data_IF_640839240232
#
_entry.id   IF_640839240232
#
_cell.length_a   1.000
_cell.length_b   1.000
_cell.length_c   1.000
_cell.angle_alpha   90.00
_cell.angle_beta   90.00
_cell.angle_gamma   90.00
#
_symmetry.space_group_name_H-M   'P 1'
#
loop_
_entity.id
_entity.type
_entity.pdbx_description
1 polymer ?
#
# COMPACT_ATOMS: atom_id res chain seq x y z
N UNK A 1 -23.97 -22.60 -18.15
CA UNK A 1 -24.06 -21.46 -17.44
C UNK A 1 -22.85 -20.43 -17.96
N UNK A 2 -23.07 -19.00 -18.47
CA UNK A 2 -22.22 -18.02 -18.92
C UNK A 2 -21.32 -17.69 -18.25
N UNK A 3 -19.69 -17.63 -18.10
CA UNK A 3 -19.22 -17.02 -17.18
C UNK A 3 -19.45 -15.70 -16.81
N UNK A 4 -18.86 -14.77 -15.55
CA UNK A 4 -19.52 -13.36 -15.52
C UNK A 4 -17.91 -12.77 -15.73
N UNK A 5 -17.63 -11.45 -15.51
CA UNK A 5 -16.75 -10.68 -15.98
C UNK A 5 -16.83 -9.61 -14.51
N UNK A 6 -15.95 -9.12 -13.95
CA UNK A 6 -15.99 -7.85 -13.36
C UNK A 6 -14.39 -7.34 -12.83
N UNK A 7 -14.33 -6.39 -12.45
CA UNK A 7 -13.37 -5.62 -11.94
C UNK A 7 -13.62 -5.56 -10.12
N UNK A 8 -12.40 -5.94 -9.65
CA UNK A 8 -12.56 -6.13 -8.06
C UNK A 8 -10.92 -5.23 -7.81
N UNK A 9 -11.61 -3.87 -7.03
CA UNK A 9 -10.51 -2.86 -6.90
C UNK A 9 -10.71 -2.67 -4.75
N UNK A 10 -10.06 -1.97 -4.77
CA UNK A 10 -10.44 -1.75 -3.07
C UNK A 10 -9.46 -0.66 -3.26
N UNK A 11 -9.13 0.23 -1.42
CA UNK A 11 -8.22 1.25 -1.05
C UNK A 11 -7.80 2.62 -2.02
N UNK A 12 -8.39 2.90 -2.71
CA UNK A 12 -8.47 4.06 -3.78
C UNK A 12 -7.59 4.97 -3.29
N UNK A 13 -8.37 5.03 -1.82
CA UNK A 13 -7.55 6.70 -1.12
C UNK A 13 -6.94 7.49 -1.58
N UNK A 14 -8.39 8.41 -2.49
CA UNK A 14 -8.17 9.42 -3.52
C UNK A 14 -7.90 10.91 -2.31
N UNK A 15 -6.71 11.63 -3.16
CA UNK A 15 -6.27 12.71 -2.29
C UNK A 15 -5.70 12.48 -1.49
N UNK A 16 -4.78 11.38 -1.20
CA UNK A 16 -3.69 10.47 -0.52
C UNK A 16 -2.86 11.87 -0.02
N UNK A 17 -2.97 12.64 1.35
CA UNK A 17 -1.27 13.79 1.25
C UNK A 17 -0.13 13.64 1.10
N UNK A 18 0.13 12.13 1.03
CA UNK A 18 1.89 11.70 0.79
C UNK A 18 2.54 12.13 1.49
N UNK A 19 2.63 11.74 2.52
CA UNK A 19 3.31 12.90 3.68
C UNK A 19 4.82 12.21 3.66
N UNK A 20 5.85 12.09 4.22
CA UNK A 20 7.49 12.31 4.46
C UNK A 20 8.32 12.50 3.03
N UNK A 21 7.83 12.99 2.10
CA UNK A 21 8.75 13.34 0.98
C UNK A 21 9.04 14.50 1.04
N UNK A 22 10.29 14.82 1.42
CA UNK A 22 11.47 15.66 1.77
C UNK A 22 12.43 15.79 0.39
N UNK A 23 12.68 17.34 0.37
CA UNK A 23 13.37 17.70 -0.90
C UNK A 23 12.97 17.64 -2.08
N UNK A 24 11.82 17.17 -2.65
CA UNK A 24 10.96 16.44 -3.28
C UNK A 24 10.83 18.05 -4.60
N UNK A 25 11.63 18.07 -5.93
CA UNK A 25 10.67 18.99 -6.91
C UNK A 25 9.28 19.24 -6.66
N UNK A 26 8.91 20.83 -7.14
CA UNK A 26 7.35 20.78 -6.98
C UNK A 26 6.95 19.75 -8.30
N UNK A 27 7.91 20.06 -9.04
CA UNK A 27 6.81 18.80 -10.33
C UNK A 27 6.80 17.07 -10.10
N UNK A 28 8.17 16.93 -9.37
CA UNK A 28 7.91 15.72 -8.87
C UNK A 28 6.85 15.39 -7.87
N UNK A 29 6.66 16.25 -6.91
CA UNK A 29 5.56 16.17 -6.17
C UNK A 29 4.04 16.05 -6.55
N UNK A 30 3.65 17.01 -7.28
CA UNK A 30 2.41 17.14 -8.42
C UNK A 30 2.32 15.82 -8.89
N UNK A 31 3.40 15.39 -9.70
CA UNK A 31 3.30 13.71 -10.03
C UNK A 31 2.58 12.50 -8.88
N UNK A 32 3.29 12.84 -7.99
CA UNK A 32 2.81 11.75 -6.57
C UNK A 32 1.84 11.86 -6.35
N UNK A 33 1.53 13.38 -5.96
CA UNK A 33 0.06 13.67 -5.23
C UNK A 33 -1.23 13.79 -6.31
N UNK A 34 -0.89 13.67 -7.82
CA UNK A 34 -1.61 12.61 -8.41
C UNK A 34 -2.08 11.86 -8.92
N UNK A 35 -0.89 10.83 -8.55
CA UNK A 35 -0.90 9.42 -8.68
C UNK A 35 -2.22 8.51 -8.21
N UNK A 36 -2.83 8.93 -7.35
CA UNK A 36 -3.93 7.89 -6.96
C UNK A 36 -5.26 8.06 -7.85
N UNK A 37 -5.35 9.48 -8.37
CA UNK A 37 -6.38 9.24 -9.43
C UNK A 37 -5.94 9.40 -10.63
N UNK A 38 -4.67 9.38 -11.25
CA UNK A 38 -4.24 8.61 -12.04
C UNK A 38 -4.05 6.59 -12.09
N UNK A 39 -4.26 6.48 -11.13
CA UNK A 39 -4.31 4.61 -11.32
C UNK A 39 -5.59 4.73 -11.02
N UNK A 40 -6.48 5.42 -10.59
CA UNK A 40 -8.12 5.40 -10.52
C UNK A 40 -8.42 5.84 -11.95
N UNK A 41 -7.87 6.59 -12.78
CA UNK A 41 -8.56 6.54 -14.18
C UNK A 41 -8.15 5.59 -14.91
N UNK A 42 -7.04 5.00 -14.87
CA UNK A 42 -6.19 3.76 -15.45
C UNK A 42 -7.13 2.49 -15.35
N UNK A 43 -8.15 2.45 -14.41
CA UNK A 43 -9.48 1.43 -13.99
C UNK A 43 -10.54 2.10 -14.91
N UNK A 44 -10.80 2.92 -14.57
CA UNK A 44 -11.95 3.23 -15.69
C UNK A 44 -12.02 3.49 -16.76
N UNK A 45 -10.78 3.89 -17.26
CA UNK A 45 -10.70 3.65 -18.87
C UNK A 45 -10.47 2.36 -19.44
N UNK A 46 -10.04 1.57 -18.87
CA UNK A 46 -9.52 0.09 -19.34
C UNK A 46 -11.41 -0.82 -18.82
N UNK A 47 -11.95 -0.21 -17.62
CA UNK A 47 -13.68 -0.72 -17.65
C UNK A 47 -14.55 -0.41 -19.02
N UNK A 48 -14.54 0.74 -19.50
CA UNK A 48 -14.67 1.25 -20.72
C UNK A 48 -14.65 0.98 -22.05
N UNK A 49 -13.18 0.33 -21.88
CA UNK A 49 -12.69 -0.23 -23.31
C UNK A 49 -13.14 -1.89 -23.26
N UNK A 50 -12.59 -2.21 -21.53
CA UNK A 50 -13.06 -4.38 -21.32
C UNK A 50 -14.36 -4.04 -21.66
N UNK A 51 -15.24 -3.69 -20.98
CA UNK A 51 -16.82 -3.59 -20.92
C UNK A 51 -16.97 -4.68 -19.74
N UNK A 52 -16.58 -4.48 -18.41
CA UNK A 52 -16.71 -5.96 -17.50
C UNK A 52 -18.45 -5.97 -16.89
N UNK A 53 -19.15 -6.55 -16.76
CA UNK A 53 -20.64 -7.40 -16.97
C UNK A 53 -20.71 -5.86 -15.26
N UNK A 54 -19.73 -5.52 -14.63
CA UNK A 54 -19.80 -4.60 -13.03
C UNK A 54 -18.06 -4.56 -12.39
N UNK A 55 -18.31 -3.08 -11.80
CA UNK A 55 -17.68 -2.57 -10.87
C UNK A 55 -17.63 -3.33 -9.63
N UNK A 56 -16.86 -4.29 -8.87
CA UNK A 56 -16.79 -3.94 -6.80
C UNK A 56 -14.98 -3.12 -6.62
N UNK A 57 -15.96 -2.00 -5.74
CA UNK A 57 -15.45 -0.77 -4.98
C UNK A 57 -15.57 -1.18 -3.27
N UNK A 58 -14.14 -1.85 -2.71
CA UNK A 58 -14.24 -2.90 -1.59
C UNK A 58 -14.02 -1.43 0.05
N UNK A 59 -14.39 -0.61 -0.46
CA UNK A 59 -14.58 0.42 0.97
C UNK A 59 -13.00 1.56 0.73
N UNK A 60 -12.82 2.34 1.64
CA UNK A 60 -12.08 3.44 1.96
C UNK A 60 -11.21 3.96 -0.03
N UNK A 61 -12.65 4.65 -0.60
CA UNK A 61 -12.14 5.50 -1.50
C UNK A 61 -11.70 6.86 -1.57
N UNK A 62 -11.89 7.23 -0.23
CA UNK A 62 -11.20 8.45 -0.15
C UNK A 62 -9.96 8.39 0.96
N UNK A 63 -9.09 9.46 1.67
CA UNK A 63 -8.33 9.07 2.54
C UNK A 63 -8.38 10.33 3.71
N UNK A 64 -9.49 9.43 5.16
CA UNK A 64 -9.70 10.31 6.29
C UNK A 64 -10.87 11.07 6.00
N UNK A 65 -11.54 11.22 7.29
CA UNK A 65 -12.85 11.94 7.42
C UNK A 65 -13.22 13.09 6.62
N UNK A 66 -12.20 14.09 6.50
CA UNK A 66 -12.44 15.25 5.74
C UNK A 66 -12.21 15.11 3.92
N UNK A 67 -13.17 14.24 3.50
CA UNK A 67 -12.76 13.84 2.24
C UNK A 67 -13.36 14.98 1.26
N UNK A 68 -11.83 15.31 0.87
CA UNK A 68 -11.96 16.67 -0.39
C UNK A 68 -12.54 16.92 -1.38
N UNK A 69 -13.73 18.37 -1.76
CA UNK A 69 -14.61 17.93 -2.60
C UNK A 69 -14.04 17.80 -4.27
N UNK A 70 -12.71 18.16 -4.54
CA UNK A 70 -12.09 17.94 -5.73
C UNK A 70 -12.18 16.50 -6.14
N UNK A 71 -11.74 15.71 -4.83
CA UNK A 71 -11.65 14.02 -4.67
C UNK A 71 -12.99 13.48 -4.85
N UNK A 72 -14.29 14.09 -4.28
CA UNK A 72 -15.69 13.40 -4.82
C UNK A 72 -16.18 13.91 -6.24
N UNK A 73 -15.57 15.34 -6.64
CA UNK A 73 -15.78 15.07 -7.90
C UNK A 73 -15.54 14.63 -9.11
N UNK A 74 -14.27 14.21 -8.75
CA UNK A 74 -13.47 13.39 -9.92
C UNK A 74 -14.50 12.08 -9.67
N UNK A 75 -14.41 11.18 -8.69
CA UNK A 75 -14.73 10.08 -8.22
C UNK A 75 -16.56 10.31 -9.10
N UNK A 76 -17.30 11.44 -8.59
CA UNK A 76 -18.57 11.28 -9.16
C UNK A 76 -18.23 11.37 -11.25
N UNK A 77 -17.74 12.28 -11.80
CA UNK A 77 -17.43 12.23 -13.35
C UNK A 77 -16.89 11.08 -13.15
N UNK A 78 -16.29 10.25 -12.81
CA UNK A 78 -15.84 8.61 -12.87
C UNK A 78 -16.97 7.43 -12.91
N UNK A 79 -17.68 8.03 -12.39
CA UNK A 79 -18.96 7.13 -12.15
C UNK A 79 -20.35 7.61 -13.15
N UNK A 80 -20.43 8.62 -13.70
CA UNK A 80 -20.78 9.37 -14.56
C UNK A 80 -20.42 8.41 -15.81
N UNK A 81 -19.34 8.74 -16.22
CA UNK A 81 -18.47 7.93 -17.75
C UNK A 81 -19.04 6.31 -17.82
N UNK A 82 -19.00 5.87 -16.49
CA UNK A 82 -19.51 4.39 -16.39
C UNK A 82 -20.62 4.35 -16.79
N UNK A 83 -22.02 5.15 -16.31
CA UNK A 83 -23.12 5.04 -16.26
C UNK A 83 -23.60 5.18 -18.11
N UNK A 84 -22.46 6.06 -18.39
CA UNK A 84 -22.58 6.43 -19.78
C UNK A 84 -22.01 5.27 -20.67
N UNK A 85 -21.74 4.27 -20.17
CA UNK A 85 -21.37 2.77 -20.72
C UNK A 85 -22.20 1.63 -20.39
N UNK A 86 -23.22 1.86 -19.31
CA UNK A 86 -24.24 1.08 -18.85
C UNK A 86 -23.12 -0.20 -17.80
N UNK A 87 -22.18 0.45 -17.20
CA UNK A 87 -21.48 -0.23 -16.32
C UNK A 87 -21.82 -0.09 -15.18
N UNK A 88 -22.44 -1.06 -14.40
CA UNK A 88 -22.77 -1.19 -12.74
C UNK A 88 -21.82 -1.07 -12.09
N UNK A 89 -21.86 -0.41 -10.75
CA UNK A 89 -20.88 -0.47 -9.68
C UNK A 89 -21.32 -0.73 -8.51
N UNK A 90 -20.97 -1.44 -7.88
CA UNK A 90 -21.36 -2.06 -6.95
C UNK A 90 -20.02 -1.56 -5.40
N UNK A 91 -20.38 -0.71 -4.19
CA UNK A 91 -19.42 0.02 -3.57
C UNK A 91 -19.86 0.06 -2.43
N UNK A 92 -18.84 -0.51 -1.31
CA UNK A 92 -19.00 -0.58 -0.12
C UNK A 92 -18.16 0.97 0.76
N UNK A 93 -18.54 1.31 1.17
CA UNK A 93 -17.49 2.48 2.42
C UNK A 93 -16.75 1.85 3.42
N UNK A 94 -15.52 1.72 3.40
CA UNK A 94 -14.83 1.34 4.89
C UNK A 94 -14.46 2.34 5.87
N UNK A 95 -13.50 1.97 6.59
CA UNK A 95 -13.31 2.77 8.11
C UNK A 95 -12.59 4.20 7.73
N UNK A 96 -12.06 4.52 6.78
CA UNK A 96 -11.61 5.78 5.87
C UNK A 96 -12.53 7.03 5.37
N UNK A 97 -13.90 6.29 5.58
CA UNK A 97 -14.89 6.77 4.57
C UNK A 97 -16.10 6.57 4.85
N UNK A 98 -16.36 6.36 6.48
CA UNK A 98 -17.63 5.65 6.95
C UNK A 98 -19.05 6.56 6.70
N UNK A 99 -20.11 5.98 6.94
CA UNK A 99 -21.62 6.59 6.51
C UNK A 99 -21.77 8.06 7.37
N UNK A 100 -21.43 7.59 8.91
CA UNK A 100 -21.76 8.73 9.46
C UNK A 100 -20.76 10.22 10.07
N UNK A 101 -19.98 10.21 8.74
CA UNK A 101 -19.05 11.47 8.60
C UNK A 101 -19.67 12.58 8.53
N UNK A 102 -19.48 13.38 8.71
CA UNK A 102 -19.80 14.97 8.72
C UNK A 102 -19.64 15.37 7.28
N UNK A 103 -19.58 14.81 5.97
CA UNK A 103 -19.05 15.49 4.64
C UNK A 103 -20.14 16.07 3.80
N UNK A 104 -20.16 16.94 2.94
CA UNK A 104 -20.65 17.44 1.79
C UNK A 104 -20.18 15.82 0.70
N UNK A 105 -21.58 15.70 0.67
CA UNK A 105 -21.67 14.05 -0.64
C UNK A 105 -22.54 14.81 -2.21
N UNK A 106 -21.25 14.36 -3.20
CA UNK A 106 -22.36 14.39 -4.54
C UNK A 106 -23.13 13.45 -4.32
N UNK A 107 -23.82 14.01 -5.17
CA UNK A 107 -25.23 12.27 -5.75
C UNK A 107 -24.12 11.41 -6.56
N UNK A 108 -24.86 10.25 -6.87
CA UNK A 108 -23.53 9.28 -7.89
C UNK A 108 -25.13 9.11 -8.75
N UNK A 109 -24.47 8.58 -10.44
CA UNK A 109 -25.56 8.22 -10.97
C UNK A 109 -26.18 6.54 -10.46
N UNK A 110 -26.94 6.58 -10.74
CA UNK A 110 -27.75 5.21 -10.74
C UNK A 110 -27.61 4.19 -10.84
N UNK A 111 -26.28 3.69 -11.66
CA UNK A 111 -26.05 2.63 -11.92
C UNK A 111 -24.71 2.36 -10.62
N UNK A 112 -24.38 3.07 -9.73
CA UNK A 112 -24.10 2.68 -8.66
C UNK A 112 -24.57 2.68 -7.31
N UNK A 113 -24.64 1.34 -6.88
CA UNK A 113 -25.63 0.43 -5.76
C UNK A 113 -24.59 0.64 -4.80
N UNK A 114 -24.80 1.46 -3.59
CA UNK A 114 -24.19 2.03 -2.90
C UNK A 114 -24.85 1.46 -1.36
N UNK A 115 -23.87 0.30 -1.07
CA UNK A 115 -23.92 -0.69 0.39
C UNK A 115 -24.81 0.07 1.15
N UNK A 116 -25.35 -0.01 2.24
CA UNK A 116 -26.28 0.45 3.58
C UNK A 116 -25.33 -0.02 4.46
N UNK A 117 -25.36 0.50 5.94
CA UNK A 117 -24.71 -0.08 7.10
C UNK A 117 -24.87 -1.40 7.92
N UNK A 118 -25.92 -1.73 7.35
CA UNK A 118 -26.41 -3.23 7.51
C UNK A 118 -25.83 -3.70 5.91
N UNK A 119 -25.89 -5.43 6.31
CA UNK A 119 -25.17 -6.83 5.33
C UNK A 119 -26.92 -6.52 4.29
N UNK A 120 -26.26 -6.21 3.39
CA UNK A 120 -27.36 -6.28 2.19
C UNK A 120 -26.89 -7.08 1.09
N UNK A 121 -27.94 -7.33 -0.07
CA UNK A 121 -27.72 -8.00 -1.45
C UNK A 121 -27.93 -7.43 -2.53
N UNK A 122 -27.27 -6.98 -3.51
CA UNK A 122 -27.51 -6.63 -5.17
C UNK A 122 -27.59 -7.68 -5.65
N UNK A 123 -29.20 -7.45 -6.23
CA UNK A 123 -29.02 -8.73 -7.35
C UNK A 123 -28.98 -8.27 -8.92
N UNK A 124 -28.17 -9.08 -9.41
CA UNK A 124 -27.74 -8.80 -11.25
C UNK A 124 -28.35 -10.24 -11.63
N UNK A 125 -29.26 -9.73 -12.89
CA UNK A 125 -29.11 -10.71 -14.19
C UNK A 125 -27.96 -10.18 -15.42
N UNK A 126 -27.07 -11.50 -15.31
CA UNK A 126 -26.40 -11.06 -16.63
C UNK A 126 -26.11 -12.09 -17.43
N UNK A 127 -26.57 -12.19 -18.82
CA UNK A 127 -26.86 -12.96 -19.53
C UNK A 127 -27.54 -14.51 -19.36
N UNK A 128 -28.70 -14.29 -18.34
CA UNK A 128 -29.56 -15.02 -17.98
C UNK A 128 -28.73 -15.94 -16.18
N UNK A 129 -27.92 -15.61 -16.13
CA UNK A 129 -26.57 -16.12 -14.75
C UNK A 129 -27.18 -14.80 -13.83
N UNK A 130 -27.97 -15.48 -12.70
CA UNK A 130 -28.19 -14.68 -11.68
C UNK A 130 -26.55 -14.44 -10.64
N UNK A 131 -26.83 -13.24 -9.74
CA UNK A 131 -25.51 -12.97 -9.22
C UNK A 131 -26.26 -11.98 -8.12
N UNK A 132 -25.54 -12.77 -7.04
CA UNK A 132 -26.30 -12.04 -5.85
C UNK A 132 -24.94 -11.47 -5.17
N UNK A 133 -24.37 -10.20 -4.77
CA UNK A 133 -23.32 -9.53 -4.29
C UNK A 133 -23.77 -9.03 -2.69
N UNK A 134 -23.49 -9.35 -2.27
CA UNK A 134 -23.16 -9.24 -0.56
C UNK A 134 -22.51 -8.55 0.20
N UNK A 135 -22.57 -7.87 1.19
CA UNK A 135 -21.95 -6.40 1.69
C UNK A 135 -22.17 -5.62 2.48
N UNK A 136 -21.76 -4.83 2.91
CA UNK A 136 -22.14 -3.56 3.95
C UNK A 136 -21.16 -2.25 4.09
N UNK A 137 -22.03 -1.17 4.54
CA UNK A 137 -20.74 -0.20 4.62
C UNK A 137 -20.53 -0.26 6.04
N UNK A 138 -19.10 0.56 6.27
CA UNK A 138 -19.13 1.19 7.73
C UNK A 138 -19.70 2.17 7.96
N UNK A 139 -20.37 1.81 9.04
CA UNK A 139 -21.56 3.32 9.79
C UNK A 139 -20.45 4.10 10.91
N UNK A 140 -19.44 3.53 11.05
CA UNK A 140 -18.69 4.46 11.68
C UNK A 140 -16.99 4.19 12.13
N UNK A 141 -16.16 4.49 12.19
CA UNK A 141 -14.43 4.33 11.63
C UNK A 141 -13.94 3.19 12.70
N UNK A 142 -14.83 2.49 13.49
CA UNK A 142 -14.23 1.33 14.08
C UNK A 142 -15.42 0.50 14.58
N UNK A 143 -15.71 -0.40 13.52
CA UNK A 143 -16.26 -1.60 13.17
C UNK A 143 -15.61 -2.95 13.76
N UNK A 144 -15.50 -2.91 15.46
CA UNK A 144 -14.77 -4.03 15.87
C UNK A 144 -15.53 -5.34 15.79
N UNK A 145 -16.86 -5.45 15.63
CA UNK A 145 -17.13 -6.92 15.84
C UNK A 145 -17.23 -7.50 14.60
N UNK A 146 -17.05 -8.61 14.99
CA UNK A 146 -17.24 -9.51 12.73
C UNK A 146 -18.69 -9.42 12.85
N UNK A 147 -18.99 -9.12 10.90
CA UNK A 147 -20.08 -8.79 10.77
C UNK A 147 -20.79 -10.10 9.74
N UNK A 148 -19.69 -11.46 10.21
CA UNK A 148 -19.84 -12.29 8.79
C UNK A 148 -21.14 -12.89 9.43
N UNK A 149 -21.92 -13.39 10.37
CA UNK A 149 -22.80 -14.17 10.62
C UNK A 149 -24.26 -13.45 10.19
N UNK A 150 -23.99 -12.17 9.65
CA UNK A 150 -25.18 -11.41 8.75
C UNK A 150 -25.38 -11.49 6.98
N UNK A 151 -24.17 -12.53 6.92
CA UNK A 151 -24.11 -12.84 5.49
C UNK A 151 -24.99 -14.31 5.57
N UNK A 152 -25.96 -14.65 4.36
CA UNK A 152 -26.81 -15.35 4.47
C UNK A 152 -25.50 -16.32 3.59
N UNK A 153 -26.27 -17.72 4.37
CA UNK A 153 -25.19 -19.35 4.00
C UNK A 153 -26.03 -19.05 2.27
N UNK A 154 -25.26 -19.37 0.97
CA UNK A 154 -25.78 -19.43 -0.11
C UNK A 154 -26.54 -21.02 -0.09
N UNK A 155 -26.96 -20.84 -0.33
CA UNK A 155 -28.24 -22.26 -0.60
C UNK A 155 -28.48 -23.26 -2.06
N UNK A 156 -28.75 -22.01 -3.00
CA UNK A 156 -28.85 -22.33 -4.36
C UNK A 156 -27.60 -21.89 -5.23
N UNK A 157 -26.95 -23.08 -5.92
CA UNK A 157 -25.95 -23.61 -6.52
C UNK A 157 -26.17 -22.79 -8.22
N UNK A 158 -27.74 -22.49 -8.74
CA UNK A 158 -27.59 -22.35 -9.88
C UNK A 158 -27.39 -21.01 -9.73
N UNK A 159 -27.38 -19.75 -8.76
CA UNK A 159 -26.94 -17.99 -8.03
C UNK A 159 -25.31 -18.25 -7.77
N UNK A 160 -24.44 -17.24 -8.66
CA UNK A 160 -23.39 -16.88 -8.47
C UNK A 160 -23.28 -15.72 -7.21
N UNK A 161 -22.61 -16.38 -5.79
CA UNK A 161 -22.52 -15.76 -5.07
C UNK A 161 -21.27 -15.34 -4.58
N UNK A 162 -21.20 -13.56 -4.20
CA UNK A 162 -20.23 -12.67 -3.92
C UNK A 162 -20.31 -12.15 -2.84
N UNK A 163 -19.32 -12.16 -2.09
CA UNK A 163 -18.74 -11.33 -0.75
C UNK A 163 -18.12 -10.12 -0.63
N UNK A 164 -19.00 -8.91 -0.76
CA UNK A 164 -17.76 -7.80 -0.29
C UNK A 164 -17.44 -7.74 1.27
N UNK A 165 -16.24 -7.41 1.53
CA UNK A 165 -15.78 -7.10 3.34
C UNK A 165 -14.42 -6.55 3.12
N UNK A 166 -14.99 -5.13 3.68
CA UNK A 166 -13.61 -4.76 4.38
C UNK A 166 -13.75 -4.58 5.61
N UNK A 167 -12.50 -5.26 5.54
CA UNK A 167 -11.44 -5.20 7.36
C UNK A 167 -11.04 -6.39 7.36
N UNK A 168 -10.04 -7.24 8.11
CA UNK A 168 -8.74 -8.04 8.54
C UNK A 168 -9.05 -8.90 8.80
N UNK A 169 -8.38 -10.20 8.93
CA UNK A 169 -8.46 -11.70 9.14
C UNK A 169 -8.12 -11.25 10.56
N UNK A 170 -8.72 -11.99 11.79
CA UNK A 170 -8.24 -12.04 13.16
C UNK A 170 -7.23 -12.66 13.24
N UNK A 171 -6.63 -13.51 12.49
CA UNK A 171 -5.39 -13.73 13.08
C UNK A 171 -4.01 -12.83 12.86
N UNK A 172 -4.70 -11.38 11.77
CA UNK A 172 -3.27 -10.64 11.46
C UNK A 172 -2.75 -9.43 12.63
N UNK A 173 -1.99 -9.74 13.02
CA UNK A 173 -1.32 -8.98 14.12
C UNK A 173 -0.94 -7.89 13.86
N UNK A 174 -0.47 -7.32 12.63
CA UNK A 174 0.25 -6.34 12.10
C UNK A 174 -0.89 -5.22 12.13
N UNK A 175 -1.96 -5.38 11.33
CA UNK A 175 -2.95 -4.15 11.80
C UNK A 175 -3.78 -4.07 12.94
N UNK A 176 -4.62 -2.60 12.71
CA UNK A 176 -5.99 -2.61 14.03
C UNK A 176 -6.68 -3.33 13.27
N UNK A 177 -7.36 -3.91 14.30
CA UNK A 177 -8.87 -4.99 14.19
C UNK A 177 -10.03 -4.44 13.89
N UNK A 178 -10.46 -4.34 12.29
CA UNK A 178 -11.55 -3.64 11.78
C UNK A 178 -12.56 -5.02 11.26
N UNK A 179 -13.50 -5.13 11.51
CA UNK A 179 -14.64 -5.67 11.25
C UNK A 179 -13.70 -7.08 10.91
N UNK A 180 -13.65 -7.91 12.17
CA UNK A 180 -12.47 -9.00 11.89
C UNK A 180 -13.29 -10.48 11.50
N UNK A 181 -12.47 -11.16 10.33
CA UNK A 181 -13.16 -12.60 10.23
C UNK A 181 -12.37 -13.45 9.94
N UNK A 182 -12.63 -14.52 10.31
CA UNK A 182 -11.37 -15.61 9.83
C UNK A 182 -12.21 -16.36 8.47
N UNK A 183 -10.76 -16.85 7.92
CA UNK A 183 -10.74 -18.01 6.63
C UNK A 183 -12.19 -18.73 6.78
N UNK A 184 -12.34 -19.53 7.53
CA UNK A 184 -13.29 -20.92 7.83
C UNK A 184 -14.33 -19.69 7.96
N UNK A 185 -14.97 -18.59 8.69
CA UNK A 185 -15.78 -18.15 8.51
C UNK A 185 -16.82 -17.74 7.45
N UNK A 186 -15.77 -17.35 6.56
CA UNK A 186 -16.08 -16.80 5.35
C UNK A 186 -15.87 -18.27 4.01
N UNK A 187 -15.59 -19.22 4.28
CA UNK A 187 -15.44 -20.59 4.10
C UNK A 187 -17.10 -20.88 3.96
N UNK A 188 -17.59 -21.01 5.32
CA UNK A 188 -19.10 -21.65 6.02
C UNK A 188 -20.15 -20.69 4.97
N UNK A 189 -19.53 -19.58 4.30
CA UNK A 189 -21.04 -19.06 3.83
C UNK A 189 -21.64 -19.71 2.40
N UNK A 190 -20.60 -20.22 1.66
CA UNK A 190 -20.64 -21.37 0.41
C UNK A 190 -20.85 -20.13 -0.70
N UNK A 191 -20.00 -19.04 -0.71
CA UNK A 191 -20.12 -17.78 -1.64
C UNK A 191 -18.79 -18.28 -2.53
N UNK A 192 -18.59 -18.35 -4.10
CA UNK A 192 -17.49 -18.55 -5.30
C UNK A 192 -16.46 -17.51 -5.30
N UNK A 193 -16.76 -16.33 -4.48
CA UNK A 193 -15.60 -15.18 -4.69
C UNK A 193 -15.93 -14.64 -3.38
N UNK A 194 -14.69 -13.67 -2.93
CA UNK A 194 -14.72 -13.53 -1.44
C UNK A 194 -13.64 -11.99 -1.90
N UNK A 195 -14.63 -10.59 -2.28
CA UNK A 195 -13.83 -9.58 -2.18
C UNK A 195 -13.37 -8.63 -1.33
N UNK A 196 -12.11 -8.71 -0.90
CA UNK A 196 -11.80 -8.41 0.00
C UNK A 196 -11.52 -6.41 0.22
N UNK A 197 -11.01 -5.61 0.92
CA UNK A 197 -10.21 -4.67 1.14
C UNK A 197 -9.75 -4.22 2.76
N UNK A 198 -9.23 -3.48 2.86
CA UNK A 198 -8.79 -2.94 4.15
C UNK A 198 -7.43 -3.59 3.99
N UNK A 199 -6.63 -4.18 3.63
CA UNK A 199 -4.81 -4.37 3.59
C UNK A 199 -4.79 -3.86 2.12
N UNK A 200 -4.04 -3.15 2.28
CA UNK A 200 -3.26 -2.42 1.04
C UNK A 200 -2.11 -3.19 0.52
N UNK A 201 -1.72 -4.30 1.12
CA UNK A 201 -0.80 -5.70 0.35
C UNK A 201 -1.81 -6.70 -0.37
N UNK A 202 -1.46 -6.65 -2.00
CA UNK A 202 -2.22 -7.80 -2.38
C UNK A 202 -1.93 -9.07 -1.80
N UNK A 203 -2.85 -10.14 -1.37
CA UNK A 203 -2.97 -11.37 -1.01
C UNK A 203 -4.21 -12.39 -1.39
N UNK A 204 -3.36 -13.36 -1.59
CA UNK A 204 -4.65 -14.48 -1.55
C UNK A 204 -4.77 -15.68 -0.84
N UNK A 205 -6.27 -14.99 0.46
CA UNK A 205 -5.66 -15.87 1.40
C UNK A 205 -6.09 -17.34 0.97
N UNK A 206 -6.93 -17.66 -0.02
CA UNK A 206 -7.71 -18.95 -0.34
C UNK A 206 -8.17 -19.06 -1.59
N UNK A 207 -7.83 -20.31 -2.29
CA UNK A 207 -8.04 -20.42 -3.93
C UNK A 207 -8.90 -20.48 -4.57
N UNK A 208 -10.02 -21.73 -3.82
CA UNK A 208 -11.16 -22.07 -4.20
C UNK A 208 -12.28 -22.44 -3.11
N UNK A 209 -12.97 -21.67 -2.74
CA UNK A 209 -13.24 -20.53 -3.49
C UNK A 209 -12.27 -19.53 -2.94
N UNK A 210 -11.85 -17.99 -4.06
CA UNK A 210 -10.93 -17.52 -3.97
C UNK A 210 -11.51 -16.51 -3.23
N UNK A 211 -10.44 -15.84 -1.85
CA UNK A 211 -10.82 -14.77 -0.86
C UNK A 211 -9.45 -14.31 -0.86
N UNK A 212 -9.90 -12.97 -1.52
CA UNK A 212 -8.83 -11.95 -2.17
C UNK A 212 -8.66 -10.48 -1.44
N UNK A 213 -7.27 -9.83 -1.26
CA UNK A 213 -7.29 -8.51 -1.18
C UNK A 213 -6.58 -8.01 -2.70
N UNK A 214 -6.74 -7.02 -3.10
CA UNK A 214 -5.99 -6.56 -4.65
C UNK A 214 -5.47 -6.03 -3.86
N UNK A 215 -5.25 -4.88 -2.66
CA UNK A 215 -4.43 -4.01 -2.38
C UNK A 215 -4.99 -2.75 -2.37
N UNK A 216 -4.16 -1.47 -2.30
CA UNK A 216 -4.67 -0.34 -3.14
C UNK A 216 -4.09 -0.38 -4.18
N UNK A 217 -4.73 0.27 -5.17
CA UNK A 217 -4.49 0.80 -6.50
C UNK A 217 -2.66 1.75 -7.33
N UNK A 218 -2.61 2.41 -6.18
CA UNK A 218 -1.56 3.23 -6.19
C UNK A 218 -0.64 3.48 -4.52
N UNK A 219 0.45 3.19 -4.53
CA UNK A 219 1.15 2.94 -3.22
C UNK A 219 1.03 5.02 -2.89
N UNK A 220 1.03 5.05 -1.35
CA UNK A 220 1.65 6.11 -0.61
C UNK A 220 1.92 6.51 0.10
N UNK A 221 3.14 5.89 0.51
CA UNK A 221 4.01 5.52 0.98
C UNK A 221 5.70 4.36 1.37
N UNK A 222 6.58 4.81 1.42
CA UNK A 222 7.31 3.61 1.54
C UNK A 222 7.52 2.15 1.79
N UNK A 223 6.54 1.98 3.30
CA UNK A 223 6.37 1.10 3.04
C UNK A 223 5.31 0.36 2.32
N UNK A 224 4.43 0.92 1.72
CA UNK A 224 3.75 0.03 1.06
C UNK A 224 4.25 0.14 -0.53
N UNK A 225 5.26 -0.85 -0.86
CA UNK A 225 6.74 -1.14 -1.55
C UNK A 225 5.56 -1.99 -3.12
N UNK A 226 5.99 -1.92 -4.29
CA UNK A 226 6.02 -2.70 -5.45
C UNK A 226 4.82 -1.99 -5.61
N UNK A 227 4.56 -3.34 -7.05
CA UNK A 227 3.20 -2.74 -7.87
C UNK A 227 2.07 -2.75 -7.39
N UNK A 228 0.99 -1.69 -8.06
CA UNK A 228 -0.27 -1.89 -7.18
C UNK A 228 -1.32 -2.07 -8.25
N UNK A 229 -2.35 -2.27 -8.00
CA UNK A 229 -3.80 -2.79 -9.33
C UNK A 229 -4.56 -3.12 -9.01
N UNK A 230 -5.61 -3.44 -9.38
CA UNK A 230 -6.99 -4.20 -9.65
C UNK A 230 -6.44 -5.46 -9.61
N UNK A 231 -8.23 -6.53 -9.38
CA UNK A 231 -8.21 -7.98 -9.98
C UNK A 231 -9.36 -7.79 -11.24
N UNK A 232 -8.73 -7.92 -12.45
CA UNK A 232 -9.86 -8.69 -13.73
C UNK A 232 -10.39 -10.03 -13.04
N UNK A 233 -11.76 -10.48 -12.79
CA UNK A 233 -12.35 -11.53 -12.50
C UNK A 233 -12.88 -12.36 -13.57
N UNK A 234 -12.53 -13.53 -13.94
CA UNK A 234 -13.53 -14.20 -14.66
C UNK A 234 -13.96 -15.34 -13.91
N UNK A 235 -15.19 -15.58 -13.78
CA UNK A 235 -16.26 -16.44 -12.57
C UNK A 235 -17.35 -16.98 -12.82
N UNK A 236 -17.16 -17.92 -13.23
CA UNK A 236 -18.44 -19.11 -13.23
C UNK A 236 -18.54 -20.24 -12.07
N UNK A 237 -19.28 -21.40 -12.22
CA UNK A 237 -19.86 -22.00 -11.01
C UNK A 237 -18.94 -23.12 -10.93
N UNK A 238 -17.81 -23.51 -12.25
CA UNK A 238 -16.98 -24.26 -11.88
C UNK A 238 -15.59 -23.42 -11.94
N UNK A 239 -14.91 -22.52 -12.50
CA UNK A 239 -13.88 -21.73 -12.33
C UNK A 239 -14.22 -20.47 -12.19
N UNK A 240 -12.93 -19.85 -10.97
CA UNK A 240 -13.06 -18.89 -11.49
C UNK A 240 -10.82 -18.41 -11.97
N UNK A 241 -10.59 -17.46 -12.80
CA UNK A 241 -9.32 -16.66 -13.32
C UNK A 241 -9.15 -15.29 -12.78
N UNK A 242 -7.88 -15.06 -12.18
CA UNK A 242 -7.62 -13.85 -11.94
C UNK A 242 -6.84 -13.01 -12.40
N UNK A 243 -6.58 -11.83 -12.86
CA UNK A 243 -5.83 -11.16 -14.05
C UNK A 243 -5.54 -9.83 -13.04
N UNK A 244 -4.50 -9.92 -12.64
CA UNK A 244 -4.04 -8.67 -11.79
C UNK A 244 -3.32 -8.08 -12.80
N UNK A 245 -4.16 -6.85 -12.64
CA UNK A 245 -3.85 -5.45 -13.86
C UNK A 245 -3.18 -4.39 -13.27
N UNK A 246 -2.03 -3.88 -13.55
CA UNK A 246 -1.38 -2.64 -12.99
C UNK A 246 -2.04 -1.33 -13.23
N UNK A 247 -1.58 -0.75 -12.06
CA UNK A 247 -2.25 0.40 -12.10
C UNK A 247 -1.34 1.90 -11.74
N UNK A 248 -0.57 1.54 -11.04
CA UNK A 248 0.61 2.20 -10.37
C UNK A 248 0.97 3.40 -10.92
N UNK A 249 0.85 4.44 -11.22
CA UNK A 249 1.64 5.69 -11.79
C UNK A 249 2.62 6.12 -11.22
N UNK A 250 3.19 5.50 -9.79
CA UNK A 250 4.18 5.91 -8.94
C UNK A 250 4.75 4.34 -8.23
N UNK A 251 5.92 3.96 -8.57
CA UNK A 251 5.90 2.81 -7.37
C UNK A 251 7.13 2.89 -6.69
N UNK A 252 6.89 2.53 -5.25
CA UNK A 252 7.59 2.66 -4.01
C UNK A 252 8.33 1.37 -4.28
N UNK A 253 10.17 1.26 -4.39
CA UNK A 253 10.59 0.22 -3.96
C UNK A 253 12.16 0.57 -3.52
N UNK A 254 12.61 -0.63 -3.17
CA UNK A 254 13.95 -0.33 -2.93
C UNK A 254 14.87 -1.03 -4.19
N UNK A 255 16.20 -0.39 -4.32
CA UNK A 255 16.99 -0.77 -5.53
C UNK A 255 18.30 -1.15 -4.38
N UNK A 256 18.88 -2.03 -4.75
CA UNK A 256 20.38 -2.50 -4.41
C UNK A 256 21.47 -2.00 -5.45
N UNK A 257 22.85 -1.86 -4.72
CA UNK A 257 23.42 -1.86 -5.48
C UNK A 257 25.05 -2.02 -4.70
N UNK A 258 25.55 -3.27 -5.00
CA UNK A 258 26.68 -4.02 -4.50
C UNK A 258 28.24 -2.52 -5.04
N UNK A 259 28.51 -2.70 -3.60
CA UNK A 259 29.78 -1.50 -3.65
C UNK A 259 30.50 -2.38 -3.47
N UNK A 260 31.29 -4.03 -3.74
CA UNK A 260 32.52 -4.36 -3.45
C UNK A 260 33.49 -3.98 -4.34
N UNK A 261 34.43 -3.91 -3.67
CA UNK A 261 36.04 -3.58 -4.55
C UNK A 261 35.80 -2.00 -5.06
N UNK A 262 34.87 -1.53 -4.75
CA UNK A 262 34.98 0.14 -5.27
C UNK A 262 36.08 1.23 -4.57
N UNK A 263 36.52 1.96 -5.66
CA UNK A 263 37.82 2.98 -4.86
C UNK A 263 37.27 4.14 -5.30
N UNK A 264 36.53 4.19 -6.36
CA UNK A 264 36.71 5.70 -6.72
C UNK A 264 35.09 6.49 -7.19
N UNK A 265 34.68 7.58 -6.50
CA UNK A 265 33.26 8.01 -6.03
C UNK A 265 32.52 7.68 -7.70
N UNK A 266 33.40 8.18 -8.95
CA UNK A 266 32.74 7.94 -10.54
C UNK A 266 31.69 6.33 -10.55
N UNK A 267 32.57 5.16 -10.10
CA UNK A 267 32.32 4.20 -9.61
C UNK A 267 30.73 4.06 -9.18
N UNK A 268 30.82 4.53 -7.86
CA UNK A 268 29.54 4.35 -7.38
C UNK A 268 28.40 5.16 -7.95
N UNK A 269 28.68 6.13 -8.55
CA UNK A 269 27.87 7.23 -8.97
C UNK A 269 27.19 6.30 -10.41
N UNK A 270 28.05 5.85 -11.28
CA UNK A 270 27.84 5.50 -12.29
C UNK A 270 26.99 3.94 -12.19
N UNK A 271 27.26 3.48 -10.57
CA UNK A 271 26.46 2.07 -10.47
C UNK A 271 25.07 2.38 -10.32
N UNK A 272 24.94 3.81 -9.62
CA UNK A 272 24.01 3.80 -8.94
C UNK A 272 22.76 4.51 -9.91
N UNK A 273 23.38 5.13 -10.77
CA UNK A 273 22.82 5.61 -12.30
C UNK A 273 22.10 4.46 -13.29
N UNK A 274 23.09 2.98 -13.10
CA UNK A 274 22.26 2.17 -13.90
C UNK A 274 21.74 1.45 -13.22
N UNK A 275 21.65 1.05 -12.13
CA UNK A 275 20.96 0.40 -11.57
C UNK A 275 19.36 1.64 -11.07
N UNK A 276 19.37 2.79 -11.16
CA UNK A 276 17.92 3.73 -11.03
C UNK A 276 17.62 3.39 -12.34
N UNK A 277 18.20 3.33 -13.34
CA UNK A 277 18.15 3.28 -15.34
C UNK A 277 17.02 2.20 -14.86
N UNK A 278 17.99 0.81 -14.41
CA UNK A 278 17.14 -0.64 -14.47
C UNK A 278 15.56 -0.47 -14.05
N UNK A 279 15.95 0.08 -13.00
CA UNK A 279 14.38 0.19 -12.06
C UNK A 279 13.29 0.65 -12.78
N UNK A 280 14.27 2.51 -13.58
CA UNK A 280 12.95 3.53 -14.41
C UNK A 280 12.66 2.48 -15.60
N UNK A 281 12.88 1.26 -16.25
CA UNK A 281 13.04 0.43 -17.51
C UNK A 281 11.62 -0.60 -16.61
N UNK A 282 12.11 -1.26 -15.63
CA UNK A 282 10.94 -2.15 -14.83
C UNK A 282 9.50 -1.32 -14.67
N UNK A 283 9.95 -0.46 -13.72
CA UNK A 283 8.41 -0.03 -13.40
C UNK A 283 7.80 1.74 -13.43
N UNK A 284 8.77 2.21 -14.45
CA UNK A 284 8.52 3.85 -14.57
C UNK A 284 8.99 4.59 -13.76
N UNK A 285 7.64 5.94 -13.70
CA UNK A 285 7.88 6.72 -12.57
C UNK A 285 8.23 6.07 -11.08
N UNK A 286 9.06 6.62 -10.27
CA UNK A 286 9.13 5.67 -9.06
C UNK A 286 9.49 6.56 -7.76
N UNK A 287 9.58 5.99 -6.59
CA UNK A 287 10.48 6.85 -5.33
C UNK A 287 10.81 5.43 -4.97
N UNK A 288 12.67 5.62 -4.65
CA UNK A 288 13.48 4.58 -4.22
C UNK A 288 13.85 4.61 -2.96
N UNK A 289 14.17 3.57 -2.19
CA UNK A 289 15.32 4.01 -1.30
C UNK A 289 16.16 3.09 -1.82
N UNK A 290 17.38 3.55 -1.76
CA UNK A 290 18.78 2.96 -2.59
C UNK A 290 19.91 2.05 -1.30
N UNK A 291 19.91 1.10 -1.30
CA UNK A 291 20.50 0.57 -0.51
C UNK A 291 22.05 -0.22 -0.99
N UNK A 292 23.02 0.52 -0.63
CA UNK A 292 24.63 0.23 -0.66
C UNK A 292 24.77 -1.50 -0.08
N UNK A 293 25.00 -1.83 -1.26
CA UNK A 293 25.45 -3.49 -0.14
C UNK A 293 26.75 -3.63 -0.54
N UNK A 294 27.18 -4.16 0.54
CA UNK A 294 28.83 -4.76 0.75
C UNK A 294 30.05 -3.87 0.88
N UNK A 295 29.43 -3.12 1.28
CA UNK A 295 30.91 -1.90 1.55
C UNK A 295 31.67 -2.72 2.54
N UNK A 296 33.10 -2.58 1.50
CA UNK A 296 34.10 -3.43 2.01
C UNK A 296 34.83 -1.63 2.66
N UNK A 297 36.09 -2.00 2.95
CA UNK A 297 37.39 -1.10 3.21
C UNK A 297 37.58 -0.18 2.18
N UNK A 298 37.50 -0.72 0.75
CA UNK A 298 37.86 0.10 -0.08
C UNK A 298 36.62 1.11 -0.30
N UNK A 299 35.77 0.51 -0.13
CA UNK A 299 34.53 1.35 -0.30
C UNK A 299 33.97 2.57 0.59
N UNK A 300 33.97 1.96 1.98
CA UNK A 300 33.62 3.29 3.26
C UNK A 300 34.62 4.27 3.15
N UNK A 301 36.25 4.16 2.35
CA UNK A 301 37.14 5.59 2.44
C UNK A 301 36.18 6.57 1.28
N UNK A 302 34.61 6.12 0.68
CA UNK A 302 34.03 6.95 0.04
C UNK A 302 33.04 7.82 0.71
N UNK A 303 32.74 7.12 2.17
CA UNK A 303 32.17 8.00 3.00
C UNK A 303 32.83 8.62 3.94
N UNK A 304 34.10 8.60 4.13
CA UNK A 304 34.47 9.14 5.36
C UNK A 304 35.17 10.57 4.90
N UNK A 305 35.15 11.60 3.93
CA UNK A 305 34.66 12.89 3.64
C UNK A 305 33.59 13.12 3.18
N UNK A 306 32.76 12.27 3.33
CA UNK A 306 31.04 13.41 2.85
C UNK A 306 30.14 12.10 2.94
N UNK A 307 29.47 12.85 3.84
CA UNK A 307 28.14 12.14 4.53
C UNK A 307 27.22 11.66 3.68
N UNK A 308 25.93 10.94 3.67
CA UNK A 308 25.40 10.08 3.76
C UNK A 308 24.56 11.35 2.34
N UNK A 309 24.10 12.46 3.08
CA UNK A 309 23.03 13.48 2.51
C UNK A 309 23.44 13.90 1.80
N UNK A 310 25.31 14.37 1.44
CA UNK A 310 25.63 14.66 0.63
C UNK A 310 25.85 13.94 -0.69
N UNK A 311 26.00 12.69 -0.29
CA UNK A 311 26.01 11.74 -1.47
C UNK A 311 24.68 11.46 -1.88
N UNK A 312 23.59 11.36 -1.57
CA UNK A 312 22.10 11.26 -1.84
C UNK A 312 22.12 12.95 -2.55
N UNK A 313 22.33 14.01 -1.86
CA UNK A 313 21.94 14.91 -2.78
C UNK A 313 22.46 14.35 -4.46
N UNK A 314 23.80 14.14 -4.34
CA UNK A 314 24.48 14.09 -5.75
C UNK A 314 24.25 13.16 -7.07
N UNK A 315 23.35 12.36 -6.01
CA UNK A 315 22.72 11.46 -6.82
C UNK A 315 21.30 11.56 -6.85
N UNK A 316 20.77 12.43 -6.42
CA UNK A 316 19.51 12.93 -7.11
C UNK A 316 20.03 14.43 -8.14
N UNK A 317 21.03 14.93 -7.82
CA UNK A 317 21.19 16.05 -9.02
C UNK A 317 21.47 15.43 -10.10
N UNK A 318 21.96 14.31 -10.24
CA UNK A 318 22.37 13.54 -11.33
C UNK A 318 21.13 12.64 -12.30
N UNK A 319 19.93 12.30 -11.37
CA UNK A 319 18.77 12.04 -11.53
C UNK A 319 17.77 13.26 -11.58
N UNK A 320 17.83 14.65 -12.10
CA UNK A 320 17.41 15.40 -12.04
C UNK A 320 16.75 15.55 -13.96
N UNK A 321 15.80 15.72 -14.05
CA UNK A 321 15.28 16.14 -15.18
C UNK A 321 14.95 15.13 -16.49
N UNK A 322 15.30 13.36 -15.82
CA UNK A 322 15.59 11.74 -16.68
C UNK A 322 13.88 11.47 -16.26
N UNK A 323 13.28 11.59 -17.43
CA UNK A 323 12.26 11.07 -17.47
C UNK A 323 12.23 9.30 -17.89
N UNK A 324 10.87 8.54 -17.04
CA UNK A 324 10.24 8.75 -16.33
C UNK A 324 11.29 9.06 -14.84
N UNK A 325 10.69 10.08 -14.00
CA UNK A 325 11.52 10.09 -12.52
C UNK A 325 11.68 9.05 -11.80
N UNK A 326 13.00 9.24 -11.11
CA UNK A 326 12.74 7.85 -10.31
C UNK A 326 13.80 8.69 -9.13
N UNK A 327 12.57 9.12 -8.01
CA UNK A 327 13.31 9.68 -6.92
C UNK A 327 14.05 9.14 -6.09
N UNK A 328 15.02 9.06 -5.73
CA UNK A 328 15.92 8.45 -4.27
C UNK A 328 15.86 9.30 -3.00
N UNK A 329 14.40 8.81 -2.68
CA UNK A 329 14.24 9.17 -0.82
C UNK A 329 14.87 9.22 -0.17
N UNK A 330 16.05 8.12 0.07
CA UNK A 330 16.64 7.85 1.20
C UNK A 330 18.13 6.92 0.47
N UNK A 331 19.06 7.35 0.95
CA UNK A 331 20.36 6.23 0.58
C UNK A 331 20.53 5.25 2.09
N UNK A 332 20.86 4.29 1.83
CA UNK A 332 20.71 3.01 2.95
C UNK A 332 22.43 2.58 2.94
N UNK A 333 23.13 2.41 3.69
CA UNK A 333 24.47 1.83 3.77
C UNK A 333 24.51 1.02 4.25
N UNK A 334 24.84 -0.14 3.89
CA UNK A 334 25.57 -1.96 4.38
C UNK A 334 26.44 -2.44 5.08
N UNK A 335 27.19 -1.59 5.59
CA UNK A 335 29.03 -2.12 5.45
C UNK A 335 28.41 -3.92 5.71
N UNK A 336 29.78 -4.33 5.24
CA UNK A 336 29.96 -5.71 5.77
C UNK A 336 30.07 -5.80 6.81
N UNK A 337 29.72 -7.04 8.01
CA UNK A 337 29.73 -7.27 9.55
C UNK A 337 31.52 -7.64 9.52
N UNK A 338 32.40 -7.82 8.82
CA UNK A 338 33.86 -7.58 8.98
C UNK A 338 34.80 -6.61 9.42
N UNK A 339 34.41 -5.29 8.97
CA UNK A 339 35.04 -4.07 9.25
C UNK A 339 34.34 -3.66 10.53
N UNK A 340 33.77 -4.42 11.20
CA UNK A 340 33.76 -3.88 12.82
C UNK A 340 34.33 -4.94 13.41
N UNK A 341 35.76 -4.72 13.52
CA UNK A 341 36.56 -5.37 14.61
C UNK A 341 36.34 -4.89 15.68
N UNK A 342 35.38 -5.81 16.48
CA UNK A 342 35.02 -4.99 17.96
C UNK A 342 35.83 -4.98 18.93
N UNK A 343 36.51 -3.53 19.16
CA UNK A 343 36.93 -3.58 20.24
C UNK A 343 36.59 -4.30 21.68
N UNK A 344 37.00 -3.90 22.73
CA UNK A 344 36.60 -4.89 23.61
C UNK A 344 35.61 -3.85 24.29
N UNK A 345 35.49 -2.26 24.31
CA UNK A 345 34.97 -1.25 24.87
C UNK A 345 33.76 -1.55 23.69
N UNK A 346 33.22 -1.71 22.37
CA UNK A 346 32.77 -1.62 21.14
C UNK A 346 31.23 -3.11 21.29
N UNK A 347 32.19 -4.23 22.19
CA UNK A 347 31.75 -5.33 22.56
C UNK A 347 30.95 -5.05 23.45
N UNK A 348 31.50 -4.29 24.81
CA UNK A 348 31.17 -4.30 25.97
C UNK A 348 29.26 -3.06 25.73
N UNK A 349 29.95 -2.72 24.44
CA UNK A 349 27.99 -1.37 24.60
C UNK A 349 27.56 -2.15 23.67
N UNK A 350 27.66 -2.95 23.43
CA UNK A 350 26.82 -3.57 21.82
C UNK A 350 25.49 -4.05 22.60
N UNK A 351 26.79 -5.24 23.89
CA UNK A 351 26.03 -6.76 24.62
C UNK A 351 25.36 -5.57 25.75
N UNK A 352 25.06 -4.56 26.02
CA UNK A 352 24.96 -3.75 26.80
C UNK A 352 23.26 -3.73 26.17
N UNK A 353 23.64 -2.57 25.31
CA UNK A 353 22.12 -2.15 24.48
C UNK A 353 20.99 -3.48 23.77
N UNK A 354 21.55 -4.81 23.54
CA UNK A 354 20.77 -6.04 23.23
C UNK A 354 20.61 -6.38 24.73
N UNK A 355 20.78 -6.37 25.76
CA UNK A 355 20.06 -6.23 27.25
C UNK A 355 18.88 -5.44 26.99
N UNK A 356 18.81 -4.48 26.36
CA UNK A 356 17.49 -3.29 26.61
C UNK A 356 16.18 -4.15 25.78
N UNK A 357 15.12 -4.24 26.93
CA UNK A 357 14.28 -4.62 25.79
C UNK A 357 13.25 -3.38 25.31
N UNK A 358 12.29 -4.04 24.30
CA UNK A 358 11.41 -3.07 23.85
C UNK A 358 10.75 -1.68 24.64
N UNK A 359 10.30 -2.40 25.83
CA UNK A 359 10.21 -1.12 27.28
C UNK A 359 10.84 -0.09 27.18
N UNK A 360 11.92 -0.76 27.82
CA UNK A 360 13.14 0.45 27.26
C UNK A 360 13.49 1.19 26.57
N UNK A 361 13.51 0.77 25.33
CA UNK A 361 13.96 1.85 23.91
C UNK A 361 12.35 2.77 24.14
N UNK A 362 11.12 2.09 24.13
CA UNK A 362 10.03 3.08 23.78
C UNK A 362 10.23 3.88 25.26
N UNK A 363 10.54 3.93 26.58
CA UNK A 363 10.98 5.20 27.43
C UNK A 363 11.73 5.97 27.16
N UNK A 364 13.09 5.58 26.44
CA UNK A 364 13.85 6.51 25.65
C UNK A 364 13.31 7.64 24.64
N UNK A 365 12.49 6.91 23.93
CA UNK A 365 12.16 7.49 22.56
C UNK A 365 10.32 8.52 23.19
N UNK A 366 10.13 8.41 24.47
CA UNK A 366 9.00 9.24 25.04
C UNK A 366 8.68 10.21 24.93
N UNK A 367 10.03 11.09 24.61
CA UNK A 367 10.22 12.36 25.33
C UNK A 367 9.54 13.07 23.90
N UNK A 368 10.37 12.63 22.45
CA UNK A 368 10.15 12.35 21.42
C UNK A 368 8.65 12.37 20.34
N UNK A 369 8.25 11.18 21.63
CA UNK A 369 6.57 10.65 20.83
C UNK A 369 5.93 11.32 21.07
N UNK A 370 5.86 11.63 22.56
CA UNK A 370 4.82 12.35 23.19
C UNK A 370 5.02 14.20 23.24
N UNK A 371 5.84 14.29 22.47
CA UNK A 371 6.41 15.75 22.75
C UNK A 371 4.86 16.65 21.80
N UNK A 372 4.40 17.64 22.84
CA UNK A 372 3.32 17.89 22.46
C UNK A 372 3.01 19.06 20.96
N UNK A 373 3.90 19.33 20.45
CA UNK A 373 3.91 20.07 19.43
C UNK A 373 4.51 18.77 17.88
N UNK A 374 5.13 17.84 18.51
CA UNK A 374 5.85 17.02 17.61
C UNK A 374 5.08 15.50 17.09
N UNK A 375 4.54 15.63 17.94
CA UNK A 375 3.95 13.93 18.42
C UNK A 375 2.50 13.60 17.27
N UNK A 376 2.14 14.35 16.79
CA UNK A 376 0.76 14.81 15.96
C UNK A 376 1.82 14.36 14.81
N UNK A 377 3.03 14.87 13.95
CA UNK A 377 3.44 14.63 12.92
C UNK A 377 4.34 12.91 12.60
N UNK A 378 4.07 11.94 13.52
CA UNK A 378 5.17 11.21 13.64
C UNK A 378 4.22 9.96 13.85
N UNK A 379 4.52 9.07 13.31
CA UNK A 379 3.53 8.15 13.26
C UNK A 379 3.88 7.15 14.43
N UNK A 380 3.04 6.36 15.32
CA UNK A 380 3.65 5.57 16.17
C UNK A 380 4.52 4.28 16.18
N UNK A 381 5.92 4.64 16.69
CA UNK A 381 6.32 3.09 16.79
C UNK A 381 5.69 2.10 16.75
N UNK A 382 6.26 0.98 15.33
CA UNK A 382 5.66 -0.41 15.45
C UNK A 382 7.35 -0.99 16.50
N UNK A 383 7.27 -2.34 16.65
CA UNK A 383 7.78 -3.20 17.14
C UNK A 383 9.13 -2.88 16.19
N UNK A 384 9.09 -3.34 14.57
CA UNK A 384 9.68 -3.38 13.69
C UNK A 384 10.59 -1.86 13.44
N UNK A 385 10.11 -0.89 13.50
CA UNK A 385 10.22 0.68 13.74
C UNK A 385 11.60 0.59 15.16
N UNK A 386 10.96 -0.13 16.44
CA UNK A 386 11.68 0.02 17.12
C UNK A 386 13.44 -1.13 17.28
N UNK A 387 12.86 -2.05 16.65
CA UNK A 387 14.18 -2.91 16.26
C UNK A 387 14.98 -2.65 15.01
N UNK A 388 14.80 -1.25 14.08
CA UNK A 388 15.32 -0.69 13.05
C UNK A 388 15.81 0.37 13.48
N UNK A 389 15.60 0.80 14.56
CA UNK A 389 16.33 2.17 15.55
C UNK A 389 17.25 1.62 16.29
N UNK A 390 17.27 0.40 16.81
CA UNK A 390 17.97 0.08 18.14
C UNK A 390 19.13 -1.03 17.15
N UNK A 391 18.88 -1.45 15.82
CA UNK A 391 20.17 -1.46 15.13
C UNK A 391 21.17 -0.55 14.39
N UNK A 392 20.26 0.35 13.86
CA UNK A 392 20.99 1.97 13.43
C UNK A 392 21.67 2.65 14.93
N UNK A 393 21.18 2.08 16.01
CA UNK A 393 22.11 3.04 17.01
C UNK A 393 22.82 2.49 17.55
N UNK A 394 23.59 0.94 17.62
CA UNK A 394 24.66 0.09 17.52
C UNK A 394 25.17 0.54 16.55
N UNK A 395 24.98 0.40 15.19
CA UNK A 395 25.78 0.85 14.30
C UNK A 395 26.23 2.60 14.25
N UNK A 396 25.82 3.17 15.00
CA UNK A 396 25.99 4.61 14.84
C UNK A 396 27.07 4.70 16.29
N UNK A 397 26.77 3.86 17.35
CA UNK A 397 27.61 3.84 18.67
C UNK A 397 28.77 2.99 18.06
N UNK A 398 29.15 2.56 17.24
CA UNK A 398 30.05 1.13 17.29
C UNK A 398 31.07 2.15 16.27
N UNK A 399 30.58 3.04 15.06
CA UNK A 399 31.32 3.90 14.69
C UNK A 399 31.80 5.09 15.62
N UNK A 400 30.91 5.53 15.95
CA UNK A 400 31.75 7.12 17.22
C UNK A 400 32.65 6.53 17.82
N UNK A 401 32.36 5.30 18.62
CA UNK A 401 33.51 4.72 19.56
C UNK A 401 34.77 4.28 18.58
N UNK A 402 34.64 4.28 17.40
CA UNK A 402 36.43 3.65 16.54
C UNK A 402 36.89 5.07 16.13
N UNK A 403 35.99 6.60 15.97
CA UNK A 403 36.20 7.50 16.01
C UNK A 403 37.65 8.25 17.15
N UNK A 404 37.37 7.95 18.45
CA UNK A 404 37.70 8.36 19.57
C UNK A 404 38.92 7.25 19.72
#
# INVERSE_FOLDING_TARGET
MSAIRFFHMADLHLDSPFKGLFGLPEHNFKKIRTSTFEAFNTIIDKAIQEKPDFLLIVGDIYDGENRSLPAQRRFQEAMEKLFQHNIPVILSYGNHDHLNGSWTRFALPSNVYELPAETSVVQLNIRGQQVNIYGFSYSERHVKESKIESYPIASDQHVLHIGMLHGSEFSDTTHAVYAPFTKEQLLERNYHYWALGHIHKRQLLHQNPPIVYPGNIQSRHRKEQGIKGFYDVTLSQASVELDFILTSAVVYNTVEVDCKNMFHANELLKKCEEALSLNRQAYGASVVELHLKNIDEHASSLFEHATVDAWLETIREAEDGIEPMCWVQKLVLHTSSTLYEHTAATKSVVNLMEQWDITAWKDILKDLYQHAGGARFIDPLTEQDIKALMNNAQELLAEEIQRT
#
